data_IF_264751685718
#
_entry.id   IF_264751685718
#
_cell.length_a   1.000
_cell.length_b   1.000
_cell.length_c   1.000
_cell.angle_alpha   90.00
_cell.angle_beta   90.00
_cell.angle_gamma   90.00
#
_symmetry.space_group_name_H-M   'P 1'
#
loop_
_entity.id
_entity.type
_entity.pdbx_description
1 polymer ?
#
# COMPACT_ATOMS: atom_id res chain seq x y z
N UNK A 1 -72.61 29.11 14.29
CA UNK A 1 -71.80 29.03 13.05
C UNK A 1 -69.97 29.11 13.50
N UNK A 2 -70.08 27.79 14.27
CA UNK A 2 -68.65 27.29 14.80
C UNK A 2 -67.40 27.30 13.08
N UNK A 3 -66.02 28.22 13.30
CA UNK A 3 -65.43 28.09 12.27
C UNK A 3 -64.11 27.50 12.89
N UNK A 4 -63.93 26.09 12.93
CA UNK A 4 -62.37 25.77 13.43
C UNK A 4 -61.30 25.88 12.96
N UNK A 5 -60.32 26.62 12.94
CA UNK A 5 -59.35 26.67 12.17
C UNK A 5 -58.56 24.95 12.01
N UNK A 6 -57.65 24.81 10.81
CA UNK A 6 -57.20 23.65 10.30
C UNK A 6 -55.67 23.75 10.77
N UNK A 7 -55.67 23.18 11.72
CA UNK A 7 -54.58 23.28 12.18
C UNK A 7 -53.30 21.99 11.34
N UNK A 8 -53.09 23.05 10.45
CA UNK A 8 -51.56 22.12 9.41
C UNK A 8 -50.56 21.46 10.46
N UNK A 9 -50.07 20.31 10.35
CA UNK A 9 -49.32 19.84 11.39
C UNK A 9 -47.99 19.64 10.19
N UNK A 10 -47.08 20.39 10.04
CA UNK A 10 -45.87 20.45 9.53
C UNK A 10 -44.84 19.37 9.95
N UNK A 11 -44.76 18.23 9.37
CA UNK A 11 -44.17 17.35 9.71
C UNK A 11 -42.17 17.37 9.64
N UNK A 12 -41.67 17.64 10.33
CA UNK A 12 -40.04 18.22 9.95
C UNK A 12 -39.60 16.59 9.81
N UNK A 13 -39.62 16.02 8.47
CA UNK A 13 -38.69 15.25 8.32
C UNK A 13 -37.12 15.46 8.29
N UNK A 14 -36.07 15.44 8.74
CA UNK A 14 -34.88 15.25 9.06
C UNK A 14 -34.20 14.10 8.75
N UNK A 15 -34.03 14.55 7.53
CA UNK A 15 -32.88 13.62 6.64
C UNK A 15 -31.71 13.17 7.40
N UNK A 16 -31.70 12.71 7.90
CA UNK A 16 -30.17 12.06 8.31
C UNK A 16 -28.88 11.63 7.40
N UNK A 17 -28.50 12.20 7.08
CA UNK A 17 -27.37 12.29 5.86
C UNK A 17 -26.12 11.56 6.87
N UNK A 18 -26.24 10.14 6.42
CA UNK A 18 -25.07 9.37 6.85
C UNK A 18 -23.79 9.43 5.99
N UNK A 19 -23.12 10.52 6.25
CA UNK A 19 -21.42 10.72 5.83
C UNK A 19 -21.13 9.33 6.28
N UNK A 20 -21.05 8.65 5.58
CA UNK A 20 -20.00 7.39 5.44
C UNK A 20 -18.70 8.01 5.17
N UNK A 21 -17.68 8.02 6.13
CA UNK A 21 -16.31 8.58 6.17
C UNK A 21 -15.90 7.19 5.22
N UNK A 22 -15.63 6.84 4.17
CA UNK A 22 -14.66 5.98 3.24
C UNK A 22 -13.40 6.36 4.05
N UNK A 23 -12.80 5.41 4.95
CA UNK A 23 -11.03 5.21 5.30
C UNK A 23 -10.51 5.06 3.61
N UNK A 24 -9.69 5.95 3.01
CA UNK A 24 -9.43 5.49 2.01
C UNK A 24 -8.24 4.53 2.27
N UNK A 25 -8.31 3.64 1.37
CA UNK A 25 -6.83 2.54 1.71
C UNK A 25 -5.93 2.98 1.30
N UNK A 26 -5.15 2.99 2.16
CA UNK A 26 -3.40 3.30 2.06
C UNK A 26 -2.93 2.67 0.80
N UNK A 27 -2.66 3.54 -0.48
CA UNK A 27 -1.82 3.16 -1.54
C UNK A 27 -0.53 3.09 -1.35
N UNK A 28 -0.31 1.87 -1.69
CA UNK A 28 1.29 1.56 -1.46
C UNK A 28 2.03 1.36 -3.06
N UNK A 29 1.16 1.66 -3.96
CA UNK A 29 1.91 0.68 -5.35
C UNK A 29 2.72 1.83 -5.65
N UNK A 30 3.80 1.23 -6.44
CA UNK A 30 4.89 2.10 -6.96
C UNK A 30 6.20 1.54 -6.51
N UNK A 31 7.10 1.90 -6.81
CA UNK A 31 8.60 1.77 -6.52
C UNK A 31 9.69 2.35 -5.15
N UNK A 32 9.72 1.47 -4.29
CA UNK A 32 10.12 1.39 -2.77
C UNK A 32 11.88 1.32 -2.56
N UNK A 33 12.34 2.25 -2.68
CA UNK A 33 14.18 1.83 -2.23
C UNK A 33 14.21 2.27 -0.37
N UNK A 34 15.10 1.52 -0.10
CA UNK A 34 15.73 2.07 1.45
C UNK A 34 16.67 3.07 1.24
N UNK A 35 17.28 3.79 0.09
CA UNK A 35 17.56 5.05 0.18
C UNK A 35 17.18 5.87 -1.06
N UNK A 36 16.54 7.00 -0.50
CA UNK A 36 15.89 7.70 -1.46
C UNK A 36 16.81 8.79 -2.54
N UNK A 37 18.17 7.91 -2.48
CA UNK A 37 18.98 9.51 -3.48
C UNK A 37 19.36 8.02 -4.47
N UNK A 38 19.21 6.80 -4.12
CA UNK A 38 19.31 5.82 -4.74
C UNK A 38 18.62 5.28 -5.82
N UNK A 39 17.38 5.81 -5.80
CA UNK A 39 16.32 5.32 -6.83
C UNK A 39 16.78 5.40 -8.01
N UNK A 40 17.26 6.00 -9.10
CA UNK A 40 17.84 5.96 -10.07
C UNK A 40 19.25 4.89 -10.67
N UNK A 41 19.36 4.56 -9.98
CA UNK A 41 20.65 3.23 -9.57
C UNK A 41 19.88 2.11 -9.34
N UNK A 42 18.50 1.72 -8.65
CA UNK A 42 17.90 0.87 -7.83
C UNK A 42 16.89 0.32 -9.29
N UNK A 43 15.88 1.46 -9.46
CA UNK A 43 14.90 1.18 -10.73
C UNK A 43 15.25 2.13 -12.23
N UNK A 44 14.61 1.07 -12.69
CA UNK A 44 15.01 1.39 -14.20
C UNK A 44 13.41 0.88 -14.92
N UNK A 45 12.81 2.10 -16.00
CA UNK A 45 11.90 1.80 -16.50
C UNK A 45 12.46 0.81 -18.25
N UNK A 46 11.65 -0.40 -18.28
CA UNK A 46 11.71 -1.17 -19.16
C UNK A 46 10.97 -2.10 -20.09
N UNK A 47 11.52 -2.20 -21.61
CA UNK A 47 10.66 -2.82 -22.27
C UNK A 47 9.14 -1.95 -23.13
N UNK A 48 8.70 -2.28 -23.90
CA UNK A 48 7.75 -1.81 -24.69
C UNK A 48 6.71 -1.45 -24.28
N UNK A 49 6.28 -2.13 -22.80
CA UNK A 49 5.02 -1.62 -21.57
C UNK A 49 5.99 -0.91 -20.78
N UNK A 50 7.29 -0.27 -20.98
CA UNK A 50 7.54 0.67 -20.01
C UNK A 50 7.59 0.61 -18.75
N UNK A 51 7.78 -0.57 -17.79
CA UNK A 51 7.47 -1.95 -16.73
C UNK A 51 8.64 -0.92 -15.34
N UNK A 52 8.81 -0.68 -14.77
CA UNK A 52 9.62 -0.19 -13.71
C UNK A 52 9.99 -1.70 -13.50
N UNK A 53 11.61 -2.11 -13.76
CA UNK A 53 12.23 -2.65 -13.27
C UNK A 53 13.11 -2.58 -12.33
N UNK A 54 14.15 -3.30 -12.17
CA UNK A 54 15.46 -3.70 -11.30
C UNK A 54 16.60 -3.24 -12.42
N UNK A 55 17.81 -2.20 -12.04
CA UNK A 55 19.30 -1.96 -12.99
C UNK A 55 19.79 -3.67 -12.37
N UNK A 56 21.08 -3.64 -12.96
CA UNK A 56 21.79 -5.03 -12.91
C UNK A 56 22.08 -5.10 -11.88
N UNK A 57 22.93 -3.98 -11.46
CA UNK A 57 23.17 -3.52 -9.80
C UNK A 57 21.92 -3.16 -8.67
N UNK A 58 21.23 -3.22 -8.71
CA UNK A 58 20.66 -2.53 -8.12
C UNK A 58 21.06 -2.42 -6.13
N UNK A 59 21.21 -3.98 -5.83
CA UNK A 59 21.41 -4.84 -4.52
C UNK A 59 22.69 -3.86 -4.21
N UNK A 60 24.03 -3.30 -5.27
CA UNK A 60 24.86 -2.98 -4.60
C UNK A 60 24.33 -1.38 -4.23
N UNK A 61 23.41 -0.58 -4.81
CA UNK A 61 22.80 0.43 -3.97
C UNK A 61 21.40 1.01 -2.57
N UNK A 62 21.60 -0.55 -2.30
CA UNK A 62 20.72 -0.80 -1.01
C UNK A 62 19.21 -1.54 -2.05
N UNK A 63 18.21 -2.17 -0.81
CA UNK A 63 17.19 -2.86 -1.36
C UNK A 63 16.29 -1.84 -1.81
N UNK A 64 15.41 -2.70 -2.22
CA UNK A 64 13.80 -2.05 -2.62
C UNK A 64 13.20 -3.37 -2.95
N UNK A 65 11.79 -2.91 -3.33
CA UNK A 65 10.75 -3.67 -3.62
C UNK A 65 10.14 -2.80 -4.30
N UNK A 66 9.13 -3.48 -5.24
CA UNK A 66 7.91 -3.06 -6.42
C UNK A 66 6.26 -3.57 -6.19
N UNK A 67 5.65 -2.70 -5.37
CA UNK A 67 4.25 -3.29 -4.99
C UNK A 67 3.32 -2.45 -6.49
N UNK A 68 2.55 -3.69 -6.81
CA UNK A 68 1.45 -3.38 -7.71
C UNK A 68 0.35 -4.20 -7.33
N UNK A 69 -1.11 -4.03 -8.17
CA UNK A 69 -2.44 -4.39 -7.01
C UNK A 69 -2.25 -5.32 -6.79
N UNK A 70 -1.72 -6.69 -7.16
CA UNK A 70 -1.83 -7.77 -7.25
C UNK A 70 -0.52 -9.04 -6.87
N UNK A 71 0.51 -7.84 -6.64
CA UNK A 71 2.36 -8.82 -6.19
C UNK A 71 3.05 -7.58 -5.79
N UNK A 72 3.83 -8.10 -4.80
CA UNK A 72 5.23 -7.47 -4.74
C UNK A 72 6.18 -7.86 -5.91
N UNK A 73 7.11 -7.18 -5.97
CA UNK A 73 8.67 -7.75 -6.98
C UNK A 73 9.62 -7.39 -5.79
N UNK A 74 10.52 -8.42 -5.87
CA UNK A 74 12.14 -8.07 -5.37
C UNK A 74 12.70 -7.61 -6.42
N UNK A 75 14.39 -7.85 -6.76
CA UNK A 75 14.97 -8.02 -7.63
C UNK A 75 15.65 -9.47 -8.11
N UNK A 76 15.24 -10.64 -7.17
CA UNK A 76 15.24 -11.90 -7.08
C UNK A 76 13.39 -12.80 -6.69
N UNK A 77 12.65 -12.18 -6.37
CA UNK A 77 11.26 -13.02 -5.95
C UNK A 77 10.36 -12.09 -6.40
N UNK A 78 9.57 -12.81 -6.76
CA UNK A 78 8.23 -12.30 -7.44
C UNK A 78 7.36 -12.74 -6.01
N UNK A 79 6.18 -12.21 -5.72
CA UNK A 79 5.26 -12.52 -4.65
C UNK A 79 3.90 -12.49 -5.31
N UNK A 80 2.88 -13.27 -5.02
CA UNK A 80 1.62 -12.72 -5.41
C UNK A 80 0.89 -13.04 -4.28
N UNK A 81 -0.03 -11.60 -3.67
CA UNK A 81 -0.70 -11.27 -2.70
C UNK A 81 -1.66 -12.22 -2.38
N UNK A 82 -1.74 -13.20 -1.59
CA UNK A 82 -2.84 -13.60 -0.98
C UNK A 82 -4.12 -13.04 -0.43
N UNK A 83 -3.82 -12.03 0.61
CA UNK A 83 -4.37 -11.58 1.63
C UNK A 83 -3.13 -10.41 1.66
N UNK A 84 -4.76 -9.40 1.94
CA UNK A 84 -4.35 -7.69 2.39
C UNK A 84 -5.33 -6.86 4.24
N UNK A 85 -4.58 -7.32 4.84
CA UNK A 85 -5.53 -6.55 6.04
C UNK A 85 -5.05 -5.15 5.94
N UNK A 86 -5.76 -3.97 6.26
CA UNK A 86 -5.53 -3.02 6.83
C UNK A 86 -5.96 -2.38 7.91
N UNK A 87 -5.24 -1.82 9.14
CA UNK A 87 -5.56 -1.21 10.18
C UNK A 87 -4.96 0.35 10.73
N UNK A 88 -5.63 1.24 10.25
CA UNK A 88 -5.52 2.62 9.77
C UNK A 88 -4.28 2.68 8.76
N UNK A 89 -3.00 3.40 8.99
CA UNK A 89 -1.74 3.37 8.32
C UNK A 89 -0.81 1.93 8.46
N UNK A 90 -1.29 1.23 8.88
CA UNK A 90 -0.86 -0.26 8.97
C UNK A 90 -1.25 -0.97 7.82
N UNK A 91 -0.42 -2.03 7.33
CA UNK A 91 -0.95 -2.98 6.18
C UNK A 91 -0.53 -3.97 6.29
N UNK A 92 -0.98 -4.90 6.33
CA UNK A 92 -0.54 -6.52 6.53
C UNK A 92 -0.90 -7.24 5.48
N UNK A 93 0.31 -7.78 5.07
CA UNK A 93 -0.09 -8.27 3.28
C UNK A 93 0.81 -9.57 3.40
N UNK A 94 -0.20 -10.96 3.48
CA UNK A 94 0.40 -12.15 3.22
C UNK A 94 0.69 -12.56 1.79
N UNK A 95 1.56 -12.70 1.38
CA UNK A 95 2.63 -13.40 0.09
C UNK A 95 2.78 -14.39 -0.49
N UNK A 96 2.60 -14.95 -1.80
CA UNK A 96 3.19 -16.40 -2.21
C UNK A 96 4.40 -15.85 -2.86
N UNK A 97 5.69 -15.89 -1.84
CA UNK A 97 7.01 -15.75 -2.62
C UNK A 97 7.13 -16.78 -3.62
N UNK A 98 7.78 -16.64 -4.95
CA UNK A 98 8.66 -17.23 -5.63
C UNK A 98 10.18 -16.90 -6.04
N UNK A 99 10.92 -17.50 -5.98
CA UNK A 99 12.53 -17.57 -6.39
C UNK A 99 12.81 -18.25 -7.19
N UNK A 100 13.77 -18.31 -7.64
CA UNK A 100 14.60 -19.57 -8.57
C UNK A 100 14.29 -20.38 -8.34
N UNK A 101 14.42 -20.78 -7.14
CA UNK A 101 14.81 -22.39 -6.16
C UNK A 101 13.67 -22.63 -5.45
N UNK A 102 12.88 -21.47 -4.34
CA UNK A 102 12.12 -21.96 -3.67
C UNK A 102 10.93 -21.43 -3.52
N UNK A 103 9.31 -21.92 -3.32
CA UNK A 103 8.27 -21.45 -2.84
C UNK A 103 8.41 -21.33 -1.42
N UNK A 104 7.81 -19.60 -1.35
CA UNK A 104 6.89 -19.55 0.59
C UNK A 104 6.39 -18.51 0.68
N UNK A 105 5.34 -18.44 1.80
CA UNK A 105 5.01 -17.74 2.38
C UNK A 105 5.67 -16.53 3.06
N UNK A 106 5.26 -15.01 2.76
CA UNK A 106 5.73 -14.50 3.25
C UNK A 106 4.64 -13.69 4.14
N UNK A 107 5.03 -12.82 5.32
CA UNK A 107 4.35 -11.93 5.76
C UNK A 107 4.91 -10.75 5.77
N UNK A 108 4.56 -9.61 5.10
CA UNK A 108 5.15 -8.28 5.23
C UNK A 108 4.39 -6.83 5.89
N UNK A 109 4.77 -6.55 7.01
CA UNK A 109 4.29 -6.04 8.21
C UNK A 109 4.91 -4.67 7.57
N UNK A 110 3.89 -3.64 7.19
CA UNK A 110 4.19 -2.59 6.31
C UNK A 110 3.75 -1.21 7.26
N UNK A 111 3.89 -0.27 7.61
CA UNK A 111 3.25 0.78 8.09
C UNK A 111 3.43 2.35 7.03
N UNK A 112 2.53 2.74 6.39
CA UNK A 112 2.57 4.30 5.79
C UNK A 112 2.91 5.73 6.93
N UNK A 113 4.05 5.98 6.84
CA UNK A 113 4.37 7.02 7.83
C UNK A 113 4.25 8.35 7.29
N UNK A 114 4.31 8.32 5.77
CA UNK A 114 4.19 10.02 4.88
C UNK A 114 4.04 9.16 3.67
N UNK A 115 3.54 10.35 2.99
CA UNK A 115 3.16 10.42 1.57
C UNK A 115 4.10 9.05 0.80
N UNK A 116 5.69 9.16 0.89
CA UNK A 116 6.39 8.73 0.27
C UNK A 116 6.93 8.11 1.10
N UNK A 117 7.01 7.55 1.95
CA UNK A 117 8.14 6.97 3.46
C UNK A 117 6.89 5.82 3.64
N UNK A 118 7.38 4.91 4.47
CA UNK A 118 6.64 3.60 4.49
C UNK A 118 8.33 2.61 5.27
N UNK A 119 7.89 2.25 6.86
CA UNK A 119 8.59 1.19 7.54
C UNK A 119 8.28 0.01 7.14
N UNK A 120 8.94 -1.00 7.30
CA UNK A 120 8.35 -2.30 7.35
C UNK A 120 9.26 -3.26 8.18
N UNK A 121 8.49 -3.81 9.28
CA UNK A 121 8.76 -4.73 10.59
C UNK A 121 8.55 -6.03 10.28
N UNK A 122 9.30 -7.53 10.58
CA UNK A 122 9.80 -8.49 10.49
C UNK A 122 8.98 -9.46 11.62
N UNK A 123 8.07 -10.20 10.88
CA UNK A 123 7.49 -11.19 12.02
C UNK A 123 9.04 -11.75 13.06
N UNK A 124 8.23 -11.77 13.89
CA UNK A 124 9.72 -12.32 15.10
C UNK A 124 10.60 -11.78 15.50
N UNK A 125 10.68 -10.53 14.95
CA UNK A 125 11.81 -9.45 15.08
C UNK A 125 11.32 -8.10 15.27
N UNK A 126 10.39 -7.69 16.05
CA UNK A 126 9.82 -6.56 16.14
C UNK A 126 10.97 -4.90 16.16
N UNK A 127 11.99 -5.55 16.50
CA UNK A 127 13.10 -4.27 17.14
C UNK A 127 13.42 -4.26 15.62
N UNK A 128 13.77 -4.95 14.46
CA UNK A 128 13.95 -4.83 13.33
C UNK A 128 12.88 -3.77 12.43
N UNK A 129 13.34 -2.91 11.63
CA UNK A 129 12.59 -1.78 10.99
C UNK A 129 13.26 -1.45 10.41
N UNK A 130 13.09 -1.48 8.97
CA UNK A 130 14.00 -1.25 7.70
C UNK A 130 12.60 0.58 7.07
N UNK A 131 13.00 1.40 7.13
CA UNK A 131 12.49 2.35 6.29
C UNK A 131 12.33 2.10 4.78
N UNK A 132 11.72 2.95 3.99
CA UNK A 132 11.50 2.63 2.23
C UNK A 132 10.75 4.06 2.35
N UNK A 133 11.33 4.73 0.90
CA UNK A 133 11.19 5.78 0.31
C UNK A 133 11.09 5.41 -0.82
N UNK A 134 9.65 5.99 -1.63
CA UNK A 134 8.54 6.16 -2.68
C UNK A 134 9.24 6.69 -3.77
N UNK A 135 10.01 5.68 -5.19
CA UNK A 135 10.47 6.41 -5.85
C UNK A 135 9.73 7.00 -6.85
N UNK A 136 10.24 8.44 -7.36
CA UNK A 136 9.37 9.02 -8.94
C UNK A 136 9.76 8.46 -9.97
N UNK A 137 9.45 7.27 -10.24
CA UNK A 137 9.88 6.81 -11.59
C UNK A 137 8.46 6.95 -12.91
#
# INVERSE_FOLDING_TARGET
MDRLPKLAMAVLTWASVILCDRADAVDLSGAWATNADKCGQVFVRKGRANQIGFTMHSDQHGGGFIVEADRLRGKFATCKIKARKEDGQSVIIIAGCATDIMLSNVEFNLKALEANKMSRTFPGMPEMEISYYRCPI
#
